data_IF_832405429104
#
_entry.id   IF_832405429104
#
_cell.length_a   1.000
_cell.length_b   1.000
_cell.length_c   1.000
_cell.angle_alpha   90.00
_cell.angle_beta   90.00
_cell.angle_gamma   90.00
#
_symmetry.space_group_name_H-M   'P 1'
#
loop_
_entity.id
_entity.type
_entity.pdbx_description
1 polymer ?
#
# COMPACT_ATOMS: atom_id res chain seq x y z
N UNK A 1 49.31 2.12 -5.45
CA UNK A 1 47.70 2.48 -6.00
C UNK A 1 47.06 1.52 -5.60
N UNK A 2 46.55 1.63 -4.78
CA UNK A 2 45.60 0.50 -4.35
C UNK A 2 44.48 1.12 -3.78
N UNK A 3 43.47 2.12 -4.74
CA UNK A 3 42.51 2.74 -4.61
C UNK A 3 41.14 1.25 -4.63
N UNK A 4 40.42 1.41 -3.42
CA UNK A 4 39.35 0.91 -3.20
C UNK A 4 39.02 1.38 -2.30
N UNK A 5 37.93 1.97 -2.94
CA UNK A 5 36.61 3.31 -2.28
C UNK A 5 35.00 1.89 -1.71
N UNK A 6 35.58 1.05 -1.18
CA UNK A 6 34.26 0.47 -0.59
C UNK A 6 33.42 0.75 0.44
N UNK A 7 32.05 2.08 -0.16
CA UNK A 7 31.56 2.60 0.34
C UNK A 7 30.47 1.98 0.74
N UNK A 8 30.04 0.56 0.24
CA UNK A 8 28.75 -0.15 -0.11
C UNK A 8 28.62 -1.40 -0.16
N UNK A 9 28.60 -2.05 1.15
CA UNK A 9 28.71 -3.76 0.40
C UNK A 9 27.85 -3.98 -0.99
N UNK A 10 27.98 -5.32 -1.73
CA UNK A 10 28.05 -6.06 -2.98
C UNK A 10 26.75 -6.88 -2.58
N UNK A 11 26.38 -7.30 -1.32
CA UNK A 11 24.90 -8.23 -0.62
C UNK A 11 24.75 -7.75 0.66
N UNK A 12 23.31 -7.81 0.92
CA UNK A 12 22.38 -7.42 2.31
C UNK A 12 22.17 -8.78 2.51
N UNK A 13 22.85 -9.55 3.75
CA UNK A 13 21.96 -10.72 4.87
C UNK A 13 21.00 -9.77 5.13
N UNK A 14 19.52 -10.78 5.28
CA UNK A 14 18.85 -10.52 5.50
C UNK A 14 18.24 -11.22 6.61
N UNK A 15 18.49 -10.57 7.90
CA UNK A 15 18.13 -11.51 9.27
C UNK A 15 17.00 -11.68 9.98
N UNK A 16 15.96 -11.54 8.95
CA UNK A 16 14.71 -10.81 9.58
C UNK A 16 13.71 -12.02 10.35
N UNK A 17 14.38 -13.27 9.88
CA UNK A 17 13.55 -14.76 10.66
C UNK A 17 14.67 -15.67 11.61
N UNK A 18 15.21 -15.31 11.89
CA UNK A 18 16.56 -16.05 11.75
C UNK A 18 16.94 -16.87 13.33
N UNK A 19 15.87 -15.48 14.65
CA UNK A 19 15.38 -16.05 16.08
C UNK A 19 13.99 -16.59 15.56
N UNK A 20 13.59 -16.69 14.86
CA UNK A 20 12.58 -17.63 14.45
C UNK A 20 11.84 -18.56 13.93
N UNK A 21 12.89 -19.43 13.46
CA UNK A 21 12.98 -20.31 12.96
C UNK A 21 11.70 -21.30 12.14
N UNK A 22 10.64 -21.13 13.65
CA UNK A 22 9.60 -22.11 13.31
C UNK A 22 8.70 -21.36 12.59
N UNK A 23 8.79 -20.06 11.92
CA UNK A 23 7.85 -19.49 11.08
C UNK A 23 7.95 -19.45 10.66
N UNK A 24 9.23 -19.51 9.71
CA UNK A 24 9.70 -19.42 7.84
C UNK A 24 8.47 -20.24 7.17
N UNK A 25 8.29 -21.75 7.49
CA UNK A 25 7.68 -22.66 6.91
C UNK A 25 6.05 -22.16 7.23
N UNK A 26 5.77 -21.61 7.98
CA UNK A 26 4.19 -20.85 7.65
C UNK A 26 4.16 -19.97 7.12
N UNK A 27 4.81 -19.05 6.97
CA UNK A 27 4.95 -17.62 6.47
C UNK A 27 5.15 -18.26 4.83
N UNK A 28 5.87 -18.69 4.76
CA UNK A 28 6.70 -19.15 3.21
C UNK A 28 5.01 -19.75 2.48
N UNK A 29 4.36 -20.87 3.16
CA UNK A 29 2.97 -21.09 2.79
C UNK A 29 1.62 -20.32 2.90
N UNK A 30 2.08 -19.42 3.67
CA UNK A 30 0.80 -18.50 3.25
C UNK A 30 1.28 -17.41 2.14
N UNK A 31 2.68 -17.23 2.01
CA UNK A 31 2.96 -15.82 0.78
C UNK A 31 2.78 -16.74 -0.57
N UNK A 32 2.77 -18.03 -0.60
CA UNK A 32 2.69 -19.18 -1.99
C UNK A 32 1.41 -19.07 -2.10
N UNK A 33 0.36 -19.17 -1.23
CA UNK A 33 -1.05 -19.34 -1.78
C UNK A 33 -1.54 -17.93 -1.47
N UNK A 34 -1.12 -17.15 -0.70
CA UNK A 34 -1.68 -15.11 -1.24
C UNK A 34 -1.32 -14.53 -2.14
N UNK A 35 -0.20 -15.15 -2.65
CA UNK A 35 0.50 -13.95 -3.89
C UNK A 35 -0.52 -14.24 -5.04
N UNK A 36 -0.59 -15.20 -5.53
CA UNK A 36 -1.78 -15.81 -7.19
C UNK A 36 -2.92 -15.23 -6.80
N UNK A 37 -3.80 -15.75 -5.51
CA UNK A 37 -5.02 -14.30 -5.35
C UNK A 37 -5.33 -14.02 -5.11
N UNK A 38 -3.89 -12.74 -4.57
CA UNK A 38 -3.90 -11.55 -4.67
C UNK A 38 -3.59 -10.81 -6.00
N UNK A 39 -3.09 -11.47 -6.54
CA UNK A 39 -3.32 -11.27 -8.50
C UNK A 39 -4.29 -11.58 -9.31
N UNK A 40 -4.77 -12.62 -8.75
CA UNK A 40 -6.23 -13.08 -9.71
C UNK A 40 -7.03 -12.20 -9.08
N UNK A 41 -7.19 -11.50 -7.77
CA UNK A 41 -8.40 -10.83 -7.27
C UNK A 41 -8.23 -9.19 -7.63
N UNK A 42 -7.09 -8.47 -7.71
CA UNK A 42 -7.08 -7.70 -8.34
C UNK A 42 -7.63 -7.21 -9.95
N UNK A 43 -6.64 -8.55 -10.40
CA UNK A 43 -6.83 -8.73 -11.79
C UNK A 43 -8.20 -8.52 -12.27
N UNK A 44 -9.03 -9.84 -11.36
CA UNK A 44 -10.86 -9.23 -12.13
C UNK A 44 -11.19 -7.93 -11.35
N UNK A 45 -11.00 -7.50 -10.15
CA UNK A 45 -11.27 -5.84 -10.01
C UNK A 45 -11.03 -4.84 -11.68
N UNK A 46 -9.66 -5.06 -12.10
CA UNK A 46 -9.41 -4.17 -13.21
C UNK A 46 -10.14 -4.79 -14.29
N UNK A 47 -10.64 -5.90 -14.56
CA UNK A 47 -11.65 -6.51 -15.59
C UNK A 47 -13.27 -6.19 -15.25
N UNK A 48 -13.30 -5.83 -14.37
CA UNK A 48 -14.78 -6.23 -13.77
C UNK A 48 -15.30 -4.63 -14.03
N UNK A 49 -13.96 -3.53 -13.61
CA UNK A 49 -14.48 -2.17 -13.74
C UNK A 49 -13.95 -1.74 -14.98
N UNK A 50 -13.41 -2.16 -16.20
CA UNK A 50 -13.09 -1.54 -17.58
C UNK A 50 -14.27 -2.76 -18.78
N UNK A 51 -15.11 -3.50 -17.58
CA UNK A 51 -15.95 -4.11 -19.12
C UNK A 51 -17.16 -4.44 -18.46
N UNK A 52 -17.74 -3.45 -17.53
CA UNK A 52 -19.15 -3.63 -17.04
C UNK A 52 -19.75 -2.01 -17.00
N UNK A 53 -19.85 -1.34 -18.21
CA UNK A 53 -20.48 -0.04 -18.40
C UNK A 53 -21.38 0.83 -16.72
N UNK A 54 -21.79 -0.59 -16.25
CA UNK A 54 -22.24 -0.42 -14.59
C UNK A 54 -21.58 0.63 -13.88
N UNK A 55 -20.03 0.20 -13.88
CA UNK A 55 -19.13 0.58 -12.78
C UNK A 55 -18.09 1.54 -13.84
N UNK A 56 -18.83 2.67 -14.40
CA UNK A 56 -17.89 3.85 -14.81
C UNK A 56 -18.64 4.67 -13.98
N UNK A 57 -17.68 4.39 -12.60
CA UNK A 57 -18.04 5.72 -12.21
C UNK A 57 -16.48 6.01 -11.52
N UNK A 58 -16.19 7.70 -10.72
CA UNK A 58 -14.80 7.95 -10.39
C UNK A 58 -14.31 6.99 -9.62
N UNK A 59 -15.21 6.42 -8.93
CA UNK A 59 -14.71 5.26 -7.68
C UNK A 59 -14.10 4.05 -8.47
N UNK A 60 -14.46 3.17 -9.29
CA UNK A 60 -14.44 2.47 -9.92
C UNK A 60 -12.85 3.05 -10.76
N UNK A 61 -12.70 3.54 -11.38
CA UNK A 61 -11.53 3.85 -11.89
C UNK A 61 -10.47 4.50 -10.72
N UNK A 62 -10.65 4.64 -9.49
CA UNK A 62 -9.31 5.20 -8.82
C UNK A 62 -9.31 3.48 -8.27
N UNK A 63 -10.23 2.80 -7.83
CA UNK A 63 -10.32 1.50 -7.28
C UNK A 63 -9.15 0.36 -8.59
N UNK A 64 -9.29 0.65 -9.76
CA UNK A 64 -8.69 0.37 -10.93
C UNK A 64 -6.61 0.57 -10.62
N UNK A 65 -6.57 1.71 -10.51
CA UNK A 65 -5.32 2.21 -10.28
C UNK A 65 -4.75 1.58 -9.03
N UNK A 66 -5.66 1.82 -7.42
CA UNK A 66 -5.83 0.80 -6.72
C UNK A 66 -5.09 -0.69 -6.64
N UNK A 67 -5.51 -1.39 -7.32
CA UNK A 67 -5.37 -2.68 -7.78
C UNK A 67 -4.33 -3.01 -8.46
N UNK A 68 -3.85 -1.77 -9.56
CA UNK A 68 -2.70 -1.91 -10.43
C UNK A 68 -1.75 -1.53 -9.38
N UNK A 69 -1.62 -0.95 -8.69
CA UNK A 69 -0.82 -0.37 -7.49
C UNK A 69 -0.47 -1.75 -6.63
N UNK A 70 -1.85 -2.20 -6.09
CA UNK A 70 -1.39 -3.46 -5.24
C UNK A 70 -0.73 -4.55 -5.66
N UNK A 71 -0.84 -5.08 -7.10
CA UNK A 71 -0.34 -5.65 -7.65
C UNK A 71 0.82 -5.53 -7.93
N UNK A 72 1.51 -4.14 -8.34
CA UNK A 72 2.89 -3.93 -8.51
C UNK A 72 3.59 -3.96 -7.34
N UNK A 73 3.61 -3.42 -5.83
CA UNK A 73 3.50 -3.68 -4.93
C UNK A 73 4.13 -5.25 -4.01
N UNK A 74 2.66 -5.97 -4.42
CA UNK A 74 2.44 -7.65 -4.19
C UNK A 74 3.93 -8.53 -4.65
N UNK A 75 4.06 -7.67 -6.38
CA UNK A 75 5.23 -8.96 -7.15
C UNK A 75 6.79 -8.22 -6.96
N UNK A 76 6.79 -7.11 -6.49
CA UNK A 76 8.45 -6.47 -5.83
C UNK A 76 8.59 -7.22 -4.20
N UNK A 77 7.98 -7.76 -3.61
CA UNK A 77 7.96 -7.56 -2.21
C UNK A 77 8.00 -9.38 -2.40
N UNK A 78 6.89 -9.93 -2.47
CA UNK A 78 6.41 -11.50 -2.21
C UNK A 78 7.58 -12.25 -2.71
N UNK A 79 7.80 -12.40 -4.18
CA UNK A 79 8.56 -13.34 -4.84
C UNK A 79 10.06 -13.08 -4.07
N UNK A 80 10.73 -12.54 -4.25
CA UNK A 80 11.91 -12.33 -3.12
C UNK A 80 11.76 -12.70 -1.94
N UNK A 81 10.83 -12.55 -1.22
CA UNK A 81 10.36 -13.02 0.32
C UNK A 81 10.23 -14.55 0.27
N UNK A 82 9.64 -15.18 -0.88
CA UNK A 82 9.59 -16.73 -1.02
C UNK A 82 10.99 -17.27 -1.72
N UNK A 83 11.77 -16.68 -2.07
CA UNK A 83 12.68 -17.12 -2.52
C UNK A 83 13.96 -16.72 -1.23
N UNK A 84 13.49 -15.87 -0.49
CA UNK A 84 14.64 -15.75 0.50
C UNK A 84 14.61 -17.00 1.74
N UNK A 85 12.89 -16.79 2.08
CA UNK A 85 12.11 -18.18 3.10
C UNK A 85 12.69 -19.28 2.85
N UNK A 86 12.50 -19.85 1.12
CA UNK A 86 12.85 -21.51 0.70
C UNK A 86 14.65 -21.77 0.54
N UNK A 87 15.27 -20.77 0.78
CA UNK A 87 16.76 -20.58 0.86
C UNK A 87 17.83 -20.73 1.60
N UNK A 88 18.67 -21.29 1.75
CA UNK A 88 19.61 -21.63 2.96
C UNK A 88 19.94 -20.20 3.03
N UNK A 89 20.39 -19.28 1.76
CA UNK A 89 21.22 -18.02 1.46
C UNK A 89 19.91 -17.16 1.93
N UNK A 90 19.96 -16.50 2.82
CA UNK A 90 19.18 -14.95 2.65
C UNK A 90 19.38 -13.79 2.37
N UNK A 91 19.94 -13.65 1.10
CA UNK A 91 20.43 -12.53 0.58
C UNK A 91 20.21 -11.67 -0.43
N UNK A 92 19.93 -10.36 -0.73
CA UNK A 92 19.44 -8.95 -1.36
C UNK A 92 21.19 -8.43 -2.05
N UNK A 93 20.81 -8.53 -3.71
CA UNK A 93 21.65 -7.20 -3.88
C UNK A 93 21.60 -6.25 -3.40
N UNK A 94 22.66 -5.51 -3.32
CA UNK A 94 22.44 -3.87 -2.89
C UNK A 94 21.58 -3.20 -3.95
N UNK A 95 22.07 -3.24 -5.54
CA UNK A 95 21.02 -2.68 -6.71
C UNK A 95 19.52 -3.76 -6.45
N UNK A 96 19.43 -4.68 -5.98
CA UNK A 96 17.68 -5.22 -5.65
C UNK A 96 17.03 -4.25 -4.02
N UNK A 97 18.09 -4.00 -3.16
CA UNK A 97 17.68 -3.51 -2.16
C UNK A 97 16.97 -2.38 -2.82
N UNK A 98 17.77 -1.63 -3.33
CA UNK A 98 17.49 -0.05 -3.86
C UNK A 98 16.49 -0.47 -4.58
N UNK A 99 16.09 -0.98 -5.67
CA UNK A 99 14.91 -1.04 -6.37
C UNK A 99 13.86 -1.23 -5.50
N UNK A 100 13.95 -2.22 -4.79
CA UNK A 100 12.93 -2.60 -3.27
C UNK A 100 12.00 -1.22 -2.74
N UNK A 101 13.26 -0.51 -2.43
CA UNK A 101 12.99 0.38 -1.67
C UNK A 101 12.44 1.69 -2.29
N UNK A 102 12.86 1.86 -3.71
CA UNK A 102 12.32 2.86 -4.20
C UNK A 102 10.86 2.45 -4.85
N UNK A 103 10.37 1.18 -5.24
CA UNK A 103 9.29 0.52 -5.56
C UNK A 103 8.17 0.74 -4.04
N UNK A 104 8.79 0.64 -3.37
CA UNK A 104 7.82 -0.16 -1.98
C UNK A 104 7.29 1.36 -1.63
N UNK A 105 8.33 2.65 -1.22
CA UNK A 105 7.94 4.07 -1.29
C UNK A 105 6.70 4.29 -2.09
N UNK A 106 7.47 4.24 -2.91
CA UNK A 106 6.57 4.83 -4.55
C UNK A 106 4.88 4.54 -4.60
N UNK A 107 5.08 3.13 -4.27
CA UNK A 107 3.63 2.62 -4.12
C UNK A 107 2.60 2.54 -2.68
N UNK A 108 3.66 2.88 -1.57
CA UNK A 108 3.30 3.65 -0.44
C UNK A 108 2.29 4.42 -0.25
N UNK A 109 3.49 5.52 -0.91
CA UNK A 109 2.86 6.70 -1.11
C UNK A 109 1.71 7.18 -1.81
N UNK A 110 1.58 6.27 -2.86
CA UNK A 110 0.63 6.34 -3.98
C UNK A 110 -0.82 6.06 -3.35
N UNK A 111 -0.87 4.66 -2.66
CA UNK A 111 -1.72 4.51 -1.88
C UNK A 111 -2.51 5.52 -1.00
N UNK A 112 -1.75 5.70 -0.10
CA UNK A 112 -1.83 6.59 0.88
C UNK A 112 -3.13 7.83 0.23
N UNK A 113 -2.41 8.50 -1.00
CA UNK A 113 -2.87 9.24 -1.81
C UNK A 113 -4.25 9.22 -2.75
N UNK A 114 -4.26 7.97 -2.78
CA UNK A 114 -5.25 7.42 -3.74
C UNK A 114 -6.71 7.11 -2.70
N UNK A 115 -6.36 6.05 -1.16
CA UNK A 115 -7.50 6.20 -0.36
C UNK A 115 -7.79 7.53 -0.11
N UNK A 116 -6.99 8.51 0.22
CA UNK A 116 -7.56 9.93 0.46
C UNK A 116 -8.76 10.27 -0.49
N UNK A 117 -8.21 9.99 -2.29
CA UNK A 117 -9.09 10.36 -3.38
C UNK A 117 -10.84 9.49 -3.14
N UNK A 118 -9.98 8.52 -3.18
CA UNK A 118 -11.49 7.67 -2.94
C UNK A 118 -12.69 8.18 -1.67
N UNK A 119 -11.74 7.96 -0.64
CA UNK A 119 -12.56 8.95 0.69
C UNK A 119 -13.48 10.08 0.09
N UNK A 120 -13.47 11.20 -0.43
CA UNK A 120 -13.18 12.58 -1.10
C UNK A 120 -14.25 12.15 -2.19
N UNK A 121 -14.01 11.35 -3.34
CA UNK A 121 -15.13 11.00 -4.01
C UNK A 121 -16.25 10.17 -2.82
N UNK A 122 -16.33 9.64 -2.19
CA UNK A 122 -17.60 9.03 -1.48
C UNK A 122 -17.96 10.84 -0.57
N UNK A 123 -17.30 11.16 -0.45
CA UNK A 123 -18.14 12.75 0.15
C UNK A 123 -18.72 13.26 -0.44
N UNK A 124 -18.20 13.62 -2.35
CA UNK A 124 -18.69 14.65 -3.19
C UNK A 124 -20.02 13.38 -3.55
N UNK A 125 -20.07 12.25 -3.30
CA UNK A 125 -21.43 11.76 -4.10
C UNK A 125 -22.46 11.86 -3.19
N UNK A 126 -22.37 12.07 -1.91
CA UNK A 126 -23.14 11.45 -0.72
C UNK A 126 -23.55 12.97 -0.33
N UNK A 127 -22.52 13.74 0.18
CA UNK A 127 -22.71 14.91 0.76
C UNK A 127 -23.07 15.93 -0.09
N UNK A 128 -22.37 16.07 -1.48
CA UNK A 128 -22.57 17.25 -2.41
C UNK A 128 -23.05 17.12 -3.72
N UNK A 129 -24.11 16.23 -3.85
CA UNK A 129 -24.26 14.99 -4.87
C UNK A 129 -24.96 16.42 -6.62
N UNK A 130 -25.16 17.46 -6.16
CA UNK A 130 -25.44 18.78 -7.28
C UNK A 130 -24.26 18.95 -7.79
N UNK A 131 -23.33 18.83 -7.13
CA UNK A 131 -21.52 19.45 -8.06
C UNK A 131 -20.73 18.39 -7.91
N UNK A 132 -20.95 16.86 -7.94
CA UNK A 132 -20.57 15.56 -8.47
C UNK A 132 -19.91 15.49 -9.33
N UNK A 133 -20.76 15.50 -10.24
CA UNK A 133 -20.49 15.48 -12.05
C UNK A 133 -19.66 16.89 -12.19
N UNK A 134 -19.46 17.96 -11.65
CA UNK A 134 -19.03 19.03 -11.98
C UNK A 134 -17.74 18.55 -11.53
N UNK A 135 -17.26 18.38 -10.50
CA UNK A 135 -16.08 18.05 -10.01
C UNK A 135 -15.27 17.02 -10.46
N UNK A 136 -15.84 15.45 -10.33
CA UNK A 136 -15.48 14.13 -10.25
C UNK A 136 -15.51 13.46 -11.87
N UNK A 137 -15.50 14.65 -12.45
CA UNK A 137 -15.41 14.53 -14.31
C UNK A 137 -14.36 13.51 -14.40
N UNK A 138 -14.21 12.63 -15.60
CA UNK A 138 -13.77 11.65 -16.37
C UNK A 138 -12.35 12.85 -16.41
N UNK A 139 -12.52 13.78 -16.83
CA UNK A 139 -10.84 14.67 -17.26
C UNK A 139 -10.11 14.62 -15.90
N UNK A 140 -11.22 15.07 -14.53
CA UNK A 140 -10.26 15.55 -13.35
C UNK A 140 -10.07 13.92 -12.88
N UNK A 141 -10.61 13.19 -12.78
CA UNK A 141 -10.56 11.86 -12.07
C UNK A 141 -8.58 11.73 -12.94
N UNK A 142 -8.58 11.81 -14.21
CA UNK A 142 -7.36 10.90 -15.05
C UNK A 142 -6.14 12.26 -14.46
N UNK A 143 -6.68 13.54 -14.42
CA UNK A 143 -5.48 14.83 -13.62
C UNK A 143 -5.26 14.29 -12.75
N UNK A 144 -6.39 14.36 -11.81
CA UNK A 144 -5.80 13.94 -10.07
C UNK A 144 -5.22 12.43 -10.16
N UNK A 145 -5.55 11.32 -10.73
CA UNK A 145 -4.42 10.23 -10.93
C UNK A 145 -3.13 10.26 -11.30
N UNK A 146 -2.94 11.44 -12.65
CA UNK A 146 -1.78 12.21 -13.14
C UNK A 146 -0.77 12.45 -11.91
N UNK A 147 -1.20 13.31 -11.18
CA UNK A 147 -0.96 13.94 -10.12
C UNK A 147 -0.50 13.10 -8.85
N UNK A 148 -1.57 12.54 -8.45
CA UNK A 148 -1.14 11.20 -6.83
C UNK A 148 0.10 10.57 -7.78
N UNK A 149 -0.07 9.68 -8.76
CA UNK A 149 1.32 9.02 -9.21
C UNK A 149 2.51 10.09 -9.12
N UNK A 150 2.10 10.88 -9.95
CA UNK A 150 4.04 11.78 -10.01
C UNK A 150 4.01 12.06 -8.48
N UNK A 151 3.43 12.35 -7.39
CA UNK A 151 3.42 12.89 -6.04
C UNK A 151 4.32 11.57 -5.55
N UNK A 152 3.63 10.37 -5.66
CA UNK A 152 4.24 9.10 -4.92
C UNK A 152 5.95 9.19 -5.69
N UNK A 153 5.96 9.05 -7.17
CA UNK A 153 7.49 9.07 -7.82
C UNK A 153 8.38 10.17 -6.79
N UNK A 154 8.02 11.66 -6.67
CA UNK A 154 8.54 12.71 -6.20
C UNK A 154 9.09 12.14 -4.28
N UNK A 155 8.20 11.79 -3.71
CA UNK A 155 8.26 11.10 -2.80
C UNK A 155 9.47 10.27 -2.11
N UNK A 156 9.39 9.02 -3.32
CA UNK A 156 9.85 7.92 -3.14
C UNK A 156 11.33 8.53 -3.87
N UNK A 157 11.90 9.44 -4.45
CA UNK A 157 12.74 9.60 -5.26
C UNK A 157 13.35 10.86 -4.03
N UNK A 158 13.08 11.56 -3.24
CA UNK A 158 13.57 12.40 -2.15
C UNK A 158 13.93 11.26 -1.06
N UNK A 159 13.00 10.60 -0.45
CA UNK A 159 13.28 9.78 1.02
C UNK A 159 14.35 9.01 0.56
N UNK A 160 14.45 8.24 -0.42
CA UNK A 160 15.08 7.05 -0.80
C UNK A 160 16.91 7.82 -1.62
N UNK A 161 16.53 8.59 -2.11
CA UNK A 161 17.76 9.13 -2.46
C UNK A 161 19.18 9.81 -0.99
N UNK A 162 18.09 10.46 -0.62
CA UNK A 162 18.32 10.76 0.68
C UNK A 162 18.96 10.08 1.89
N UNK A 163 18.17 9.13 1.77
CA UNK A 163 18.83 7.58 2.17
C UNK A 163 19.83 6.87 1.94
N UNK A 164 20.29 6.84 0.57
CA UNK A 164 21.22 5.86 0.49
C UNK A 164 22.49 7.23 -0.33
N UNK A 165 22.43 8.06 0.74
CA UNK A 165 23.69 9.62 0.42
C UNK A 165 24.40 9.11 1.40
N UNK A 166 23.90 7.99 2.59
CA UNK A 166 24.50 7.91 3.80
C UNK A 166 25.79 6.65 3.74
N UNK A 167 26.52 6.69 4.44
CA UNK A 167 27.33 5.56 4.44
C UNK A 167 27.09 4.76 5.45
N UNK A 168 27.43 3.74 4.74
CA UNK A 168 26.76 2.07 5.19
C UNK A 168 28.05 1.51 6.22
N UNK A 169 29.13 1.62 5.65
CA UNK A 169 30.42 1.35 6.60
C UNK A 169 30.96 -0.17 6.90
N UNK A 170 30.61 -0.67 5.77
CA UNK A 170 30.78 -2.11 5.35
C UNK A 170 29.74 -2.91 6.25
N UNK A 171 28.79 -2.44 6.84
CA UNK A 171 27.88 -3.68 7.14
C UNK A 171 26.52 -4.16 6.19
N UNK A 172 27.18 -5.05 6.02
CA UNK A 172 26.10 -6.41 4.91
C UNK A 172 24.92 -6.91 5.86
N UNK A 173 24.59 -6.64 6.97
CA UNK A 173 23.56 -7.46 7.50
C UNK A 173 22.32 -6.45 8.47
N UNK A 174 21.44 -6.40 7.79
CA UNK A 174 19.72 -5.86 7.96
C UNK A 174 18.71 -6.74 9.17
N UNK A 175 18.64 -6.39 10.00
CA UNK A 175 17.70 -7.28 10.93
C UNK A 175 16.57 -6.87 10.60
N UNK A 176 16.13 -7.27 9.64
CA UNK A 176 14.90 -7.26 9.04
C UNK A 176 14.44 -7.90 7.51
N UNK A 177 13.07 -7.64 6.80
CA UNK A 177 12.73 -9.20 6.43
C UNK A 177 12.33 -8.62 5.07
N UNK A 178 12.65 -6.91 4.66
CA UNK A 178 12.80 -6.21 3.36
C UNK A 178 13.52 -5.37 3.66
N UNK A 179 14.16 -4.80 2.45
CA UNK A 179 14.93 -3.33 2.18
C UNK A 179 13.89 -1.94 2.90
N UNK A 180 14.09 -1.71 3.95
CA UNK A 180 13.41 -0.41 4.41
C UNK A 180 14.00 0.60 4.70
N UNK A 181 13.86 1.91 4.41
CA UNK A 181 14.25 3.49 5.38
C UNK A 181 15.02 3.13 6.72
N UNK A 182 14.13 3.34 7.34
CA UNK A 182 14.50 3.25 8.98
C UNK A 182 15.56 2.52 9.15
N UNK A 183 15.81 1.23 8.63
CA UNK A 183 16.83 0.02 9.16
C UNK A 183 18.03 0.75 8.08
N UNK A 184 17.72 1.41 6.84
CA UNK A 184 19.19 1.90 6.54
C UNK A 184 19.62 3.06 7.68
N UNK A 185 19.12 3.93 8.22
CA UNK A 185 19.12 5.08 8.62
C UNK A 185 19.63 4.31 10.07
N UNK A 186 19.03 3.27 10.46
CA UNK A 186 19.68 3.13 11.83
C UNK A 186 21.42 1.96 12.01
N UNK A 187 21.43 1.72 10.48
CA UNK A 187 22.68 0.63 9.98
C UNK A 187 23.81 1.75 9.41
N UNK A 188 23.44 2.95 9.10
CA UNK A 188 24.85 4.24 8.51
C UNK A 188 25.83 4.34 9.56
N UNK A 189 26.56 5.00 9.49
CA UNK A 189 27.17 6.10 10.14
C UNK A 189 27.08 7.17 10.17
N UNK A 190 28.00 8.12 11.27
CA UNK A 190 27.71 9.63 10.65
C UNK A 190 26.46 10.05 11.74
N UNK A 191 26.09 11.36 11.38
CA UNK A 191 25.10 12.32 11.88
C UNK A 191 23.99 11.48 11.17
N UNK A 192 22.41 11.42 11.53
CA UNK A 192 21.54 10.98 11.43
C UNK A 192 20.24 11.55 11.63
N UNK A 193 20.81 13.00 12.45
CA UNK A 193 19.57 13.05 12.97
C UNK A 193 18.60 14.26 11.64
N UNK A 194 19.52 15.02 10.75
CA UNK A 194 18.91 15.66 9.50
C UNK A 194 18.18 14.61 8.72
N UNK A 195 18.16 13.22 8.57
CA UNK A 195 17.67 12.16 7.80
C UNK A 195 16.72 11.95 8.82
N UNK A 196 16.39 11.18 9.86
CA UNK A 196 15.63 11.08 10.77
C UNK A 196 14.86 12.21 10.84
N UNK A 197 14.26 13.50 10.95
CA UNK A 197 14.05 14.85 11.17
C UNK A 197 13.57 14.77 9.38
N UNK A 198 14.11 14.36 8.38
CA UNK A 198 13.65 14.60 6.92
C UNK A 198 12.05 13.44 6.86
N UNK A 199 12.73 12.65 7.57
CA UNK A 199 11.62 11.15 7.66
C UNK A 199 10.72 11.07 8.05
N UNK A 200 10.60 11.68 9.03
CA UNK A 200 9.36 12.23 10.06
C UNK A 200 8.61 13.40 9.56
N UNK A 201 9.20 14.30 9.05
CA UNK A 201 8.24 15.31 8.23
C UNK A 201 7.41 14.44 7.09
N UNK A 202 8.37 14.31 6.36
CA UNK A 202 7.51 13.54 5.12
C UNK A 202 6.41 12.60 5.62
N UNK A 203 6.90 11.86 6.52
CA UNK A 203 5.98 10.81 7.17
C UNK A 203 4.87 11.66 7.53
N UNK A 204 4.76 12.62 8.10
CA UNK A 204 3.69 13.24 8.85
C UNK A 204 2.53 13.88 7.75
N UNK A 205 3.41 14.35 6.43
CA UNK A 205 2.82 14.97 5.47
C UNK A 205 2.36 13.87 4.48
N UNK A 206 2.57 12.75 4.39
CA UNK A 206 2.13 11.46 3.03
C UNK A 206 1.13 10.56 4.25
N UNK A 207 0.92 10.40 5.32
CA UNK A 207 0.48 9.70 6.43
C UNK A 207 -0.39 10.60 7.40
N UNK A 208 0.11 11.72 7.89
CA UNK A 208 -1.19 12.49 8.59
C UNK A 208 -1.65 13.32 7.82
N UNK A 209 -1.93 13.64 6.83
CA UNK A 209 -2.49 14.42 6.72
C UNK A 209 -3.65 13.84 5.24
N UNK A 210 -3.64 13.28 4.51
CA UNK A 210 -4.21 11.97 4.00
C UNK A 210 -5.65 11.30 4.98
N UNK A 211 -4.84 10.84 6.26
CA UNK A 211 -5.75 10.07 6.82
C UNK A 211 -6.99 11.55 7.61
N UNK A 212 -6.40 12.42 8.26
CA UNK A 212 -7.24 13.66 8.86
C UNK A 212 -8.75 13.71 7.15
N UNK A 213 -7.78 14.31 6.57
CA UNK A 213 -8.92 14.35 5.27
C UNK A 213 -9.57 12.86 5.52
N UNK A 214 -9.61 11.84 4.95
CA UNK A 214 -10.51 10.72 5.48
C UNK A 214 -11.28 10.80 6.55
N UNK A 215 -10.75 10.79 7.32
CA UNK A 215 -11.34 10.89 8.52
C UNK A 215 -12.50 12.09 8.34
N UNK A 216 -12.01 13.29 8.40
CA UNK A 216 -13.06 14.61 8.15
C UNK A 216 -14.02 14.08 6.71
N UNK A 217 -13.84 13.49 5.78
CA UNK A 217 -14.66 12.87 4.82
C UNK A 217 -15.86 11.95 5.78
N UNK A 218 -15.23 11.01 6.45
CA UNK A 218 -16.33 10.09 6.89
C UNK A 218 -17.00 10.80 7.95
N UNK A 219 -16.44 11.57 8.99
CA UNK A 219 -17.34 11.80 9.55
C UNK A 219 -18.45 12.49 9.31
N UNK A 220 -18.56 13.72 7.70
CA UNK A 220 -19.01 14.47 7.28
C UNK A 220 -20.13 13.53 6.77
N UNK A 221 -19.70 12.35 6.18
CA UNK A 221 -20.66 11.29 5.20
C UNK A 221 -21.45 10.55 6.31
N UNK A 222 -21.01 10.25 7.62
CA UNK A 222 -21.56 10.17 8.84
C UNK A 222 -22.88 10.45 9.06
N UNK A 223 -22.68 11.97 9.03
CA UNK A 223 -23.41 12.97 9.65
C UNK A 223 -24.49 12.95 8.66
N UNK A 224 -24.71 12.94 7.17
CA UNK A 224 -25.42 12.84 5.84
C UNK A 224 -26.12 11.73 5.74
N UNK A 225 -25.39 10.47 6.44
CA UNK A 225 -25.93 9.55 6.19
C UNK A 225 -27.16 9.14 7.24
N UNK A 226 -26.75 9.93 8.65
CA UNK A 226 -27.65 10.01 9.39
C UNK A 226 -29.14 10.81 9.62
N UNK A 227 -28.65 11.63 8.25
CA UNK A 227 -30.08 12.69 7.76
C UNK A 227 -30.93 11.35 6.43
N UNK A 228 -30.69 10.54 6.23
CA UNK A 228 -31.28 10.05 5.24
C UNK A 228 -32.71 9.59 5.69
N UNK A 229 -33.86 9.76 5.41
CA UNK A 229 -34.91 8.71 5.95
C UNK A 229 -35.10 7.17 6.02
N UNK A 230 -34.62 6.96 4.42
CA UNK A 230 -35.25 5.66 4.05
C UNK A 230 -33.84 4.95 4.66
N UNK A 231 -34.53 3.67 5.39
CA UNK A 231 -33.86 2.63 6.03
C UNK A 231 -32.62 2.01 4.59
N UNK A 232 -33.14 1.25 3.52
CA UNK A 232 -32.75 1.07 2.78
C UNK A 232 -31.22 1.60 2.21
N UNK A 233 -31.50 2.95 2.25
CA UNK A 233 -30.48 4.32 1.66
C UNK A 233 -29.39 3.97 2.46
N UNK A 234 -29.61 4.33 3.74
CA UNK A 234 -28.88 4.05 5.22
C UNK A 234 -27.92 2.69 4.50
N UNK A 235 -28.42 1.43 4.72
CA UNK A 235 -27.96 0.60 4.59
C UNK A 235 -26.82 0.26 3.32
N UNK A 236 -27.22 0.62 2.27
CA UNK A 236 -26.47 0.74 1.27
C UNK A 236 -25.29 1.90 1.65
N UNK A 237 -25.32 2.77 2.01
CA UNK A 237 -23.96 3.77 2.24
C UNK A 237 -23.16 3.43 3.41
N UNK A 238 -23.93 2.68 4.66
CA UNK A 238 -23.13 1.96 5.80
C UNK A 238 -21.86 0.89 4.84
N UNK A 239 -22.96 0.22 3.71
CA UNK A 239 -21.90 -1.09 3.31
C UNK A 239 -20.72 -0.31 2.76
N UNK A 240 -20.71 0.63 1.67
CA UNK A 240 -20.12 1.05 1.10
C UNK A 240 -18.52 1.40 2.00
N UNK A 241 -19.27 2.75 2.58
CA UNK A 241 -18.72 3.51 3.96
C UNK A 241 -17.43 2.36 4.66
N UNK A 242 -18.18 1.54 5.43
CA UNK A 242 -17.59 0.44 6.51
C UNK A 242 -16.32 -0.17 5.60
N UNK A 243 -16.48 -0.63 4.32
CA UNK A 243 -15.56 -1.13 3.50
C UNK A 243 -14.13 -0.43 3.21
N UNK A 244 -14.54 0.48 2.81
CA UNK A 244 -13.36 1.63 2.55
C UNK A 244 -12.60 1.69 4.15
N UNK A 245 -13.17 2.25 5.02
CA UNK A 245 -13.01 2.24 6.23
C UNK A 245 -12.37 1.28 6.74
N UNK A 246 -12.64 -0.38 6.67
CA UNK A 246 -11.05 -1.24 6.67
C UNK A 246 -10.16 -1.49 6.41
N UNK A 247 -9.95 -0.96 5.08
CA UNK A 247 -9.11 -0.93 4.43
C UNK A 247 -7.74 0.04 4.77
N UNK A 248 -8.66 1.47 5.23
CA UNK A 248 -7.88 2.69 5.36
C UNK A 248 -7.44 2.43 7.11
N UNK A 249 -7.69 1.04 7.90
CA UNK A 249 -7.64 0.99 8.83
C UNK A 249 -6.31 -0.20 9.08
N UNK A 250 -6.75 -1.24 7.85
CA UNK A 250 -5.70 -1.66 8.00
C UNK A 250 -4.06 -1.40 7.20
N UNK A 251 -4.25 -0.24 6.58
CA UNK A 251 -3.62 0.19 5.39
C UNK A 251 -2.65 1.05 6.99
N UNK A 252 -3.48 2.39 7.20
CA UNK A 252 -3.09 3.32 8.56
C UNK A 252 -2.53 2.85 9.24
N UNK A 253 -3.01 1.98 10.40
CA UNK A 253 -2.76 1.48 11.51
C UNK A 253 -1.48 0.75 11.68
N UNK A 254 -0.79 0.26 10.73
CA UNK A 254 0.23 -0.46 10.83
C UNK A 254 1.17 0.31 10.58
N UNK A 255 1.11 1.19 9.67
CA UNK A 255 1.93 2.64 8.97
C UNK A 255 2.69 3.16 10.14
N UNK A 256 1.40 3.32 10.76
CA UNK A 256 1.12 4.79 12.01
C UNK A 256 2.17 4.08 13.18
N UNK A 257 2.06 2.64 13.40
CA UNK A 257 2.75 2.13 14.41
C UNK A 257 4.37 1.61 14.22
N UNK A 258 4.10 2.08 12.53
CA UNK A 258 5.45 1.87 12.58
C UNK A 258 6.94 3.28 12.24
N UNK A 259 5.71 4.11 12.28
CA UNK A 259 6.59 5.31 11.49
C UNK A 259 6.65 6.18 12.49
N UNK A 260 5.66 6.20 13.43
CA UNK A 260 5.17 7.84 14.38
C UNK A 260 5.12 7.11 15.80
N UNK A 261 5.24 5.95 15.88
CA UNK A 261 5.84 5.39 17.31
C UNK A 261 7.19 5.35 17.81
N UNK A 262 7.58 6.19 19.05
CA UNK A 262 8.64 6.61 19.41
C UNK A 262 9.40 4.98 20.09
N UNK A 263 10.42 5.00 19.33
CA UNK A 263 11.75 3.52 19.40
C UNK A 263 11.93 2.78 20.69
N UNK A 264 11.25 3.93 22.08
CA UNK A 264 11.33 3.12 23.17
C UNK A 264 9.91 2.22 23.54
N UNK A 265 8.87 2.39 22.60
CA UNK A 265 7.69 1.81 22.57
C UNK A 265 7.50 0.30 21.83
N UNK A 266 8.61 0.50 20.94
CA UNK A 266 8.87 -0.48 19.56
C UNK A 266 9.34 -1.74 20.29
N UNK A 267 8.65 -3.08 19.96
CA UNK A 267 9.19 -4.38 20.65
C UNK A 267 10.26 -4.69 19.29
N UNK A 268 11.26 -5.78 19.42
CA UNK A 268 11.81 -5.56 18.36
C UNK A 268 11.58 -6.47 17.15
N UNK A 269 10.59 -7.23 17.16
CA UNK A 269 10.01 -7.99 15.90
C UNK A 269 8.70 -7.19 15.32
N UNK A 270 8.18 -6.44 15.76
CA UNK A 270 7.17 -5.39 15.34
C UNK A 270 7.39 -4.46 14.50
N UNK A 271 8.39 -4.00 13.71
CA UNK A 271 8.40 -3.48 12.83
C UNK A 271 8.62 -4.32 11.63
N UNK A 272 8.94 -6.00 11.77
CA UNK A 272 9.30 -6.91 10.62
C UNK A 272 7.27 -7.62 10.47
N UNK A 273 7.05 -7.20 11.40
CA UNK A 273 5.60 -7.84 11.06
C UNK A 273 4.67 -6.76 10.21
N UNK A 274 4.77 -5.61 11.01
CA UNK A 274 4.20 -4.02 10.36
C UNK A 274 4.03 -4.09 9.28
N UNK A 275 5.56 -4.19 8.29
CA UNK A 275 6.02 -4.23 6.79
C UNK A 275 5.29 -6.03 6.48
N UNK A 276 4.73 -6.46 7.10
CA UNK A 276 4.36 -7.74 6.31
C UNK A 276 2.51 -7.37 6.45
N UNK A 277 2.20 -6.89 7.60
CA UNK A 277 1.21 -6.31 7.56
C UNK A 277 0.22 -5.65 6.03
N UNK A 278 1.20 -4.06 6.16
CA UNK A 278 0.84 -2.82 5.28
C UNK A 278 1.11 -3.27 3.90
N UNK A 279 1.80 -3.82 3.53
CA UNK A 279 2.90 -4.45 2.14
C UNK A 279 2.23 -6.13 1.92
N UNK A 280 1.40 -6.44 2.38
CA UNK A 280 0.75 -7.90 1.94
C UNK A 280 0.00 -8.30 2.39
N UNK A 281 -0.75 -7.97 3.82
CA UNK A 281 -2.06 -8.12 4.01
C UNK A 281 -3.06 -7.60 3.81
N UNK A 282 -2.32 -5.85 3.53
CA UNK A 282 -3.35 -4.98 2.71
C UNK A 282 -3.84 -5.27 1.51
N UNK A 283 -3.07 -5.52 0.70
CA UNK A 283 -3.06 -5.92 -0.58
C UNK A 283 -4.03 -6.85 -1.18
N UNK A 284 -3.70 -8.32 0.04
CA UNK A 284 -4.70 -9.32 0.22
C UNK A 284 -5.94 -9.15 0.17
N UNK A 285 -6.28 -8.27 1.48
CA UNK A 285 -7.52 -8.21 2.02
C UNK A 285 -8.47 -7.46 0.85
N UNK A 286 -8.23 -6.37 0.22
CA UNK A 286 -8.02 -5.56 -0.39
C UNK A 286 -9.22 -5.87 -1.84
N UNK A 287 -9.08 -7.07 -2.47
CA UNK A 287 -9.94 -7.67 -3.56
C UNK A 287 -11.37 -7.79 -2.73
N UNK A 288 -10.86 -8.60 -1.39
CA UNK A 288 -11.92 -9.34 -0.83
C UNK A 288 -12.92 -8.41 -0.28
N UNK A 289 -12.52 -7.24 0.08
CA UNK A 289 -13.18 -6.20 0.66
C UNK A 289 -13.90 -5.32 -0.69
N UNK A 290 -13.66 -5.20 -1.52
CA UNK A 290 -14.29 -4.32 -2.87
C UNK A 290 -14.87 -4.80 -3.42
N UNK A 291 -14.78 -6.08 -4.17
CA UNK A 291 -15.79 -7.50 -4.69
C UNK A 291 -16.81 -8.40 -3.34
N UNK A 292 -16.44 -8.71 -2.55
CA UNK A 292 -17.15 -9.65 -1.79
C UNK A 292 -18.22 -9.01 -0.65
N UNK A 293 -17.89 -7.86 -0.55
CA UNK A 293 -18.94 -6.31 0.14
C UNK A 293 -19.72 -6.16 -0.68
N UNK A 294 -19.29 -5.59 -1.96
CA UNK A 294 -20.32 -4.96 -3.14
C UNK A 294 -20.41 -5.72 -3.76
N UNK A 295 -21.91 -5.62 -3.64
CA UNK A 295 -23.00 -6.74 -4.75
C UNK A 295 -22.95 -6.08 -5.78
N UNK A 296 -22.31 -4.35 -6.47
CA UNK A 296 -22.45 -4.46 -7.82
C UNK A 296 -21.27 -4.88 -8.23
N UNK A 297 -20.22 -5.03 -7.50
CA UNK A 297 -19.36 -5.65 -8.06
C UNK A 297 -19.90 -7.19 -8.26
N UNK A 298 -20.15 -7.99 -7.27
CA UNK A 298 -20.67 -9.47 -7.51
C UNK A 298 -21.27 -9.35 -8.80
N UNK A 299 -22.50 -8.96 -8.76
CA UNK A 299 -23.24 -9.15 -9.83
C UNK A 299 -22.49 -9.00 -11.10
N UNK A 300 -21.40 -8.03 -11.67
CA UNK A 300 -20.59 -7.48 -12.67
C UNK A 300 -19.75 -9.09 -12.58
N UNK A 301 -19.06 -9.26 -11.84
CA UNK A 301 -18.12 -10.35 -11.54
C UNK A 301 -18.77 -11.98 -11.82
N UNK A 302 -20.24 -12.39 -11.76
CA UNK A 302 -20.80 -13.53 -11.53
C UNK A 302 -21.74 -13.29 -13.38
N UNK A 303 -21.46 -11.64 -14.45
CA UNK A 303 -21.78 -11.67 -15.51
C UNK A 303 -20.63 -12.01 -16.61
N UNK A 304 -19.35 -11.40 -15.87
CA UNK A 304 -18.20 -11.65 -16.64
C UNK A 304 -17.98 -13.51 -16.40
N UNK A 305 -17.77 -14.17 -15.47
CA UNK A 305 -17.71 -15.30 -15.64
C UNK A 305 -18.86 -16.22 -16.44
N UNK A 306 -19.83 -15.61 -16.74
CA UNK A 306 -20.75 -15.99 -17.57
C UNK A 306 -20.39 -16.05 -19.01
N UNK A 307 -20.60 -14.58 -18.94
CA UNK A 307 -20.19 -14.69 -20.56
C UNK A 307 -18.48 -15.32 -20.61
N UNK A 308 -17.61 -15.30 -19.99
CA UNK A 308 -16.54 -16.11 -20.52
C UNK A 308 -16.35 -17.86 -20.95
N UNK A 309 -17.48 -18.52 -20.24
CA UNK A 309 -17.98 -19.41 -20.58
C UNK A 309 -19.09 -20.10 -21.38
N UNK A 310 -19.49 -18.88 -21.46
CA UNK A 310 -20.71 -18.88 -22.52
C UNK A 310 -19.89 -18.59 -24.25
N UNK A 311 -18.70 -18.07 -23.84
CA UNK A 311 -18.18 -17.38 -25.17
C UNK A 311 -17.17 -18.47 -25.78
N UNK A 312 -17.33 -20.06 -25.23
CA UNK A 312 -16.62 -21.43 -25.39
C UNK A 312 -17.61 -22.17 -25.61
#
# INVERSE_FOLDING_TARGET
>A
MTLINESHPEEFILLGLDDLPWLELPLFIVLLITYPMTMMGNIAIILVSKLDPRLNSPMYFFLTNLSFLDMCLTTSIVPQMLLNLGSSKKTISFVGCVVQLYVFHFMGATECLLLAIMSFDGYMAICRPLHYNLIMNQHICILLACVIWLTGVLFALSEATLTLQLPLCGVNKLDHLLCEIPVLIKTACGEKEANELALSVVCIFILVIPLCLILASYASIGHAVLKIKSSEGRKKAFGTCSSHLIVVSLFYGPAISMYLQPSSSITRDQPKFMALFYGVVTSTVNPFIYTLRNKDVKEALGNLVRNIFISK
#
